data_IF_474269753056
#
_entry.id   IF_474269753056
#
_cell.length_a   1.000
_cell.length_b   1.000
_cell.length_c   1.000
_cell.angle_alpha   90.00
_cell.angle_beta   90.00
_cell.angle_gamma   90.00
#
_symmetry.space_group_name_H-M   'P 1'
#
loop_
_entity.id
_entity.type
_entity.pdbx_description
1 polymer ?
#
# COMPACT_ATOMS: atom_id res chain seq x y z
N UNK A 1 -56.73 -9.26 -4.00
CA UNK A 1 -55.84 -9.95 -4.88
C UNK A 1 -54.98 -9.14 -5.59
N UNK A 2 -54.77 -7.67 -5.48
CA UNK A 2 -54.20 -6.87 -6.06
C UNK A 2 -52.77 -6.43 -5.10
N UNK A 3 -52.86 -6.85 -3.75
CA UNK A 3 -51.68 -6.43 -2.69
C UNK A 3 -50.80 -7.77 -2.65
N UNK A 4 -50.76 -8.86 -3.41
CA UNK A 4 -50.08 -9.32 -3.18
C UNK A 4 -49.08 -9.59 -4.20
N UNK A 5 -48.98 -8.78 -5.41
CA UNK A 5 -48.13 -8.75 -6.58
C UNK A 5 -47.03 -7.62 -5.81
N UNK A 6 -47.24 -6.72 -4.93
CA UNK A 6 -46.51 -5.88 -4.41
C UNK A 6 -45.54 -6.29 -3.30
N UNK A 7 -45.36 -7.35 -3.13
CA UNK A 7 -44.77 -7.88 -2.24
C UNK A 7 -43.59 -8.68 -2.59
N UNK A 8 -43.44 -8.74 -3.83
CA UNK A 8 -41.85 -9.42 -4.30
C UNK A 8 -41.41 -8.81 -5.51
N UNK A 9 -41.16 -7.66 -5.52
CA UNK A 9 -40.36 -6.98 -5.53
C UNK A 9 -39.33 -6.23 -4.80
N UNK A 10 -38.22 -6.66 -4.50
CA UNK A 10 -36.73 -6.59 -3.30
C UNK A 10 -36.37 -5.55 -4.44
N UNK A 11 -36.06 -5.38 -5.20
CA UNK A 11 -35.56 -3.97 -6.00
C UNK A 11 -37.10 -2.87 -6.39
N UNK A 12 -37.41 -2.12 -5.83
CA UNK A 12 -38.41 -0.85 -6.07
C UNK A 12 -37.37 0.30 -7.02
N UNK A 13 -37.75 0.06 -7.74
CA UNK A 13 -37.31 1.77 -8.83
C UNK A 13 -36.31 2.68 -7.76
N UNK A 14 -36.90 3.06 -7.00
CA UNK A 14 -36.66 3.88 -5.95
C UNK A 14 -35.17 3.48 -5.18
N UNK A 15 -35.28 2.52 -4.99
CA UNK A 15 -33.63 1.82 -4.48
C UNK A 15 -32.92 1.89 -5.60
N UNK A 16 -33.21 0.88 -6.66
CA UNK A 16 -32.30 1.21 -7.68
C UNK A 16 -31.88 2.24 -8.12
N UNK A 17 -32.47 3.91 -8.11
CA UNK A 17 -32.07 5.15 -8.36
C UNK A 17 -31.41 5.75 -7.27
N UNK A 18 -31.52 5.23 -6.21
CA UNK A 18 -30.85 5.67 -4.60
C UNK A 18 -29.37 5.04 -4.67
N UNK A 19 -29.25 3.40 -5.17
CA UNK A 19 -28.22 2.65 -5.53
C UNK A 19 -27.17 3.54 -6.83
N UNK A 20 -27.88 3.98 -7.29
CA UNK A 20 -26.81 4.51 -8.95
C UNK A 20 -26.80 6.06 -8.45
N UNK A 21 -27.51 6.42 -7.55
CA UNK A 21 -26.41 8.08 -6.69
C UNK A 21 -25.35 7.72 -6.18
N UNK A 22 -25.35 6.41 -5.32
CA UNK A 22 -24.43 6.42 -4.37
C UNK A 22 -23.49 5.85 -5.19
N UNK A 23 -23.26 5.13 -6.48
CA UNK A 23 -22.44 4.60 -7.31
C UNK A 23 -21.96 5.78 -8.22
N UNK A 24 -22.49 6.51 -8.53
CA UNK A 24 -22.24 7.86 -9.74
C UNK A 24 -21.73 8.51 -8.56
N UNK A 25 -21.52 9.43 -7.31
CA UNK A 25 -20.62 9.62 -6.67
C UNK A 25 -19.47 9.44 -5.96
N UNK A 26 -19.27 7.89 -5.73
CA UNK A 26 -17.90 6.88 -5.74
C UNK A 26 -16.93 6.93 -7.29
N UNK A 27 -17.55 7.51 -7.99
CA UNK A 27 -17.32 7.44 -9.51
C UNK A 27 -16.80 8.87 -9.71
N UNK A 28 -17.47 9.51 -9.49
CA UNK A 28 -17.05 10.79 -9.67
C UNK A 28 -16.03 11.28 -8.39
N UNK A 29 -16.05 10.81 -7.04
CA UNK A 29 -14.97 10.53 -6.42
C UNK A 29 -13.51 9.98 -7.15
N UNK A 30 -13.86 8.59 -7.19
CA UNK A 30 -12.27 8.15 -8.28
C UNK A 30 -11.82 9.05 -9.20
N UNK A 31 -12.62 9.99 -9.91
CA UNK A 31 -12.11 11.01 -10.77
C UNK A 31 -11.25 12.16 -10.39
N UNK A 32 -11.86 12.29 -9.29
CA UNK A 32 -11.44 13.58 -8.45
C UNK A 32 -10.35 13.43 -7.17
N UNK A 33 -10.49 12.21 -7.32
CA UNK A 33 -9.41 12.28 -5.62
C UNK A 33 -7.84 12.53 -6.23
N UNK A 34 -7.45 12.78 -7.21
CA UNK A 34 -5.65 12.97 -6.96
C UNK A 34 -5.79 14.35 -7.95
N UNK A 35 -6.65 15.34 -8.06
CA UNK A 35 -6.35 16.82 -7.98
C UNK A 35 -7.19 17.72 -7.29
N UNK A 36 -7.89 16.65 -6.37
CA UNK A 36 -8.41 17.18 -5.37
C UNK A 36 -9.50 16.48 -3.84
N UNK A 37 -8.29 15.63 -3.12
CA UNK A 37 -8.84 14.71 -2.35
C UNK A 37 -9.94 15.12 -1.23
N UNK A 38 -9.84 16.57 -0.76
CA UNK A 38 -11.24 16.85 -0.18
C UNK A 38 -12.42 17.02 -0.97
N UNK A 39 -12.50 17.33 -1.52
CA UNK A 39 -13.88 17.41 -2.70
C UNK A 39 -13.76 16.25 -3.33
N UNK A 40 -13.31 15.15 -3.47
CA UNK A 40 -13.40 13.70 -3.50
C UNK A 40 -14.00 13.05 -1.78
N UNK A 41 -13.55 13.01 -0.85
CA UNK A 41 -13.95 12.77 0.28
C UNK A 41 -15.24 13.72 0.29
N UNK A 42 -15.88 14.70 0.28
CA UNK A 42 -17.31 15.03 -0.04
C UNK A 42 -17.94 14.41 -0.90
N UNK A 43 -17.66 14.08 -2.30
CA UNK A 43 -18.33 13.08 -3.16
C UNK A 43 -18.96 11.47 -2.24
N UNK A 44 -17.61 11.30 -1.53
CA UNK A 44 -17.40 9.75 -0.92
C UNK A 44 -18.68 9.60 0.18
N UNK A 45 -18.69 11.36 1.27
CA UNK A 45 -19.84 11.24 1.99
C UNK A 45 -21.13 11.37 1.72
N UNK A 46 -21.39 11.88 0.17
CA UNK A 46 -22.68 11.91 -0.45
C UNK A 46 -22.52 10.16 -0.72
N UNK A 47 -21.93 9.97 -1.14
CA UNK A 47 -22.39 8.07 -1.20
C UNK A 47 -22.60 7.58 -0.48
N UNK A 48 -21.91 7.95 0.98
CA UNK A 48 -22.27 7.32 1.77
C UNK A 48 -23.78 7.26 2.31
N UNK A 49 -23.89 8.44 2.72
CA UNK A 49 -25.42 8.79 3.01
C UNK A 49 -26.59 8.09 1.88
N UNK A 50 -26.24 7.86 1.06
CA UNK A 50 -26.88 6.68 -0.49
C UNK A 50 -26.99 5.47 0.29
N UNK A 51 -25.90 5.03 0.57
CA UNK A 51 -25.66 3.59 0.94
C UNK A 51 -26.30 3.60 2.51
N UNK A 52 -26.72 4.33 3.18
CA UNK A 52 -27.35 4.26 4.40
C UNK A 52 -28.87 4.35 4.71
N UNK A 53 -29.20 5.03 3.23
CA UNK A 53 -30.65 5.36 3.08
C UNK A 53 -30.98 3.91 2.60
N UNK A 54 -30.47 2.82 1.84
CA UNK A 54 -30.38 1.45 1.50
C UNK A 54 -30.39 0.67 2.26
N UNK A 55 -29.79 0.51 3.32
CA UNK A 55 -29.79 -0.05 4.95
C UNK A 55 -28.47 -0.84 4.94
N UNK A 56 -27.55 -0.50 3.73
CA UNK A 56 -25.60 -0.59 3.77
C UNK A 56 -25.56 -0.16 4.71
N UNK A 57 -24.35 -0.70 5.22
CA UNK A 57 -22.97 -0.40 6.28
C UNK A 57 -22.41 0.92 5.41
N UNK A 58 -22.14 1.39 4.51
CA UNK A 58 -21.17 2.28 4.20
C UNK A 58 -19.70 2.60 4.49
N UNK A 59 -19.34 1.39 5.05
CA UNK A 59 -17.56 1.14 5.76
C UNK A 59 -17.01 1.71 4.54
N UNK A 60 -17.07 1.32 3.56
CA UNK A 60 -16.25 1.66 1.90
C UNK A 60 -15.99 2.99 2.31
N UNK A 61 -16.97 3.32 2.04
CA UNK A 61 -16.90 5.32 1.75
C UNK A 61 -16.39 5.90 3.16
N UNK A 62 -16.68 5.49 4.16
CA UNK A 62 -16.15 5.85 5.71
C UNK A 62 -14.74 5.68 5.49
N UNK A 63 -14.37 4.66 5.10
CA UNK A 63 -12.99 4.86 5.81
C UNK A 63 -12.38 5.41 4.14
N UNK A 64 -12.66 5.64 2.48
CA UNK A 64 -12.42 6.68 1.93
C UNK A 64 -12.39 7.81 2.69
N UNK A 65 -13.81 8.71 2.94
CA UNK A 65 -13.86 9.61 3.52
C UNK A 65 -12.69 10.24 4.20
N UNK A 66 -12.32 9.50 5.66
CA UNK A 66 -11.00 9.45 6.43
C UNK A 66 -9.92 9.50 5.62
N UNK A 67 -9.36 8.56 4.66
CA UNK A 67 -8.24 8.84 3.81
C UNK A 67 -7.87 9.68 3.39
N UNK A 68 -9.20 10.78 2.51
CA UNK A 68 -9.28 11.02 1.73
C UNK A 68 -9.48 12.57 2.09
N UNK A 69 -9.81 12.70 3.64
CA UNK A 69 -9.91 14.29 4.15
C UNK A 69 -8.49 14.45 5.13
N UNK A 70 -7.88 13.34 5.41
CA UNK A 70 -6.97 13.35 6.33
C UNK A 70 -5.22 14.09 5.24
N UNK A 71 -5.00 15.13 6.42
CA UNK A 71 -3.81 15.99 6.02
C UNK A 71 -2.40 15.94 6.83
N UNK A 72 -1.36 15.88 6.79
CA UNK A 72 0.15 15.49 7.27
C UNK A 72 0.80 16.50 6.78
N UNK A 73 1.68 16.73 7.13
CA UNK A 73 2.90 17.35 6.80
C UNK A 73 3.97 16.43 6.69
N UNK A 74 4.68 16.25 5.60
CA UNK A 74 5.77 15.62 5.10
C UNK A 74 7.25 15.02 5.96
N UNK A 75 7.43 14.68 7.07
CA UNK A 75 8.37 14.54 7.39
C UNK A 75 10.13 14.94 6.96
N UNK A 76 10.48 14.32 5.32
CA UNK A 76 11.03 13.98 4.90
C UNK A 76 11.22 15.67 4.50
N UNK A 77 10.19 16.36 4.09
CA UNK A 77 10.53 17.54 3.26
C UNK A 77 10.00 18.78 3.64
N UNK A 78 8.75 18.31 4.54
CA UNK A 78 8.22 19.77 5.29
C UNK A 78 6.63 19.73 4.90
N UNK A 79 6.87 19.67 3.48
CA UNK A 79 5.74 19.77 2.71
C UNK A 79 4.59 19.35 3.35
N UNK A 80 2.91 20.21 3.22
CA UNK A 80 2.01 19.39 3.54
C UNK A 80 1.55 18.76 2.12
N UNK A 81 0.77 17.27 2.35
CA UNK A 81 -0.33 16.61 1.71
C UNK A 81 -1.53 16.32 2.18
N UNK A 82 -3.10 15.84 1.46
CA UNK A 82 -3.70 15.96 1.90
C UNK A 82 -4.23 14.37 0.83
N UNK A 83 -5.05 13.64 1.61
CA UNK A 83 -5.19 12.12 1.09
C UNK A 83 -4.45 11.24 1.47
N UNK A 84 -4.84 10.89 2.29
CA UNK A 84 -3.70 9.52 2.69
C UNK A 84 -3.99 8.36 1.91
N UNK A 85 -2.63 7.52 1.49
CA UNK A 85 -2.70 6.58 0.63
C UNK A 85 -2.53 6.86 -0.71
N UNK A 86 -2.94 8.55 -1.34
CA UNK A 86 -2.82 8.70 -2.29
C UNK A 86 -1.82 9.57 -2.19
N UNK A 87 -1.59 10.85 -1.65
CA UNK A 87 -0.35 11.86 -2.29
C UNK A 87 0.23 11.56 -1.14
N UNK A 88 0.28 11.05 0.33
CA UNK A 88 1.15 10.91 1.29
C UNK A 88 0.98 9.08 2.05
N UNK A 89 1.67 8.57 2.78
CA UNK A 89 1.59 7.08 3.03
C UNK A 89 2.61 7.16 4.67
N UNK A 90 1.81 6.33 5.24
CA UNK A 90 2.31 5.94 6.50
C UNK A 90 3.51 5.17 6.45
N UNK A 91 5.06 5.31 7.13
CA UNK A 91 6.34 4.18 6.67
C UNK A 91 6.93 4.51 8.21
N UNK A 92 7.01 2.83 9.04
CA UNK A 92 7.51 2.67 9.96
C UNK A 92 8.44 3.51 10.29
N UNK A 93 8.91 4.20 11.23
CA UNK A 93 10.48 4.90 11.78
C UNK A 93 10.49 4.82 13.02
N UNK A 94 11.75 4.79 13.58
CA UNK A 94 12.02 4.76 14.88
C UNK A 94 12.20 6.30 15.69
N UNK A 95 11.17 7.30 15.84
CA UNK A 95 11.19 8.55 16.04
C UNK A 95 11.23 8.42 17.59
N UNK A 96 11.93 9.69 17.74
CA UNK A 96 12.12 9.87 19.21
C UNK A 96 11.06 10.49 19.82
N UNK A 97 10.57 10.22 21.06
CA UNK A 97 9.62 10.50 21.47
C UNK A 97 9.24 12.32 21.57
N UNK A 98 10.50 13.46 21.72
CA UNK A 98 10.67 14.24 21.96
C UNK A 98 10.08 14.82 20.53
N UNK A 99 10.10 14.51 19.77
CA UNK A 99 9.09 14.79 18.22
C UNK A 99 7.94 14.56 18.32
N UNK A 100 7.43 13.01 18.25
CA UNK A 100 6.22 12.91 18.49
C UNK A 100 4.88 13.91 19.56
N UNK A 101 5.74 14.56 20.71
CA UNK A 101 5.18 15.58 21.41
C UNK A 101 5.08 16.99 20.44
N UNK A 102 6.14 17.25 19.69
CA UNK A 102 5.84 18.38 19.50
C UNK A 102 4.66 18.12 17.44
N UNK A 103 4.33 17.39 17.50
CA UNK A 103 3.59 16.89 16.49
C UNK A 103 2.14 16.59 17.12
N UNK A 104 2.12 17.09 18.43
CA UNK A 104 1.08 16.87 19.44
C UNK A 104 0.47 18.07 19.11
N UNK A 105 -1.06 17.87 18.87
CA UNK A 105 -2.01 18.95 18.48
C UNK A 105 -2.19 20.08 17.31
N UNK A 106 -1.05 19.91 16.40
CA UNK A 106 -0.88 20.31 15.11
C UNK A 106 -1.88 19.77 14.30
N UNK A 107 -2.56 20.62 13.33
CA UNK A 107 -3.42 20.38 12.31
C UNK A 107 -3.07 19.66 11.22
N UNK A 108 -1.54 19.86 11.18
CA UNK A 108 -1.22 18.39 10.14
C UNK A 108 0.16 17.85 10.52
N UNK A 109 0.16 16.38 11.24
CA UNK A 109 0.86 15.85 12.09
C UNK A 109 1.54 15.63 10.74
N UNK A 110 2.95 15.40 11.04
CA UNK A 110 4.20 14.81 10.99
C UNK A 110 4.45 13.27 11.23
N UNK A 111 3.72 12.90 12.44
CA UNK A 111 4.22 11.43 13.21
C UNK A 111 2.83 10.81 13.25
N UNK A 112 2.56 10.11 13.07
CA UNK A 112 1.27 9.23 14.00
C UNK A 112 1.60 9.26 15.83
N UNK A 113 0.28 9.66 16.16
CA UNK A 113 0.30 9.49 17.73
C UNK A 113 0.65 8.52 18.26
N UNK A 114 -0.85 7.27 17.69
CA UNK A 114 -0.56 6.09 18.16
C UNK A 114 0.55 4.71 17.44
N UNK A 115 1.64 5.24 16.76
CA UNK A 115 2.12 3.94 16.04
C UNK A 115 3.76 4.89 15.93
N UNK A 116 4.60 3.94 15.66
CA UNK A 116 5.74 4.79 15.59
C UNK A 116 5.88 4.74 14.07
N UNK A 117 4.70 5.86 13.32
CA UNK A 117 5.06 6.19 11.64
C UNK A 117 5.11 7.51 12.02
N UNK A 118 5.60 7.84 10.64
CA UNK A 118 6.26 9.00 9.99
C UNK A 118 4.93 9.15 8.93
N UNK A 119 4.91 10.29 9.00
CA UNK A 119 3.90 10.31 6.95
C UNK A 119 4.94 11.39 6.24
N UNK A 120 4.68 10.35 4.86
CA UNK A 120 5.18 11.07 4.05
C UNK A 120 4.84 11.23 2.76
N UNK A 121 5.04 12.01 1.81
CA UNK A 121 4.76 12.42 0.63
C UNK A 121 5.04 11.64 -0.17
N UNK A 122 4.21 11.23 -1.38
CA UNK A 122 4.60 9.97 -1.79
C UNK A 122 5.45 10.35 -3.44
N UNK A 123 6.14 11.66 -3.45
CA UNK A 123 7.52 12.14 -3.54
C UNK A 123 8.40 11.58 -3.57
N UNK A 124 8.33 11.64 -1.82
CA UNK A 124 9.56 11.44 -0.74
C UNK A 124 9.29 10.16 -0.84
N UNK A 125 8.22 9.05 -0.37
CA UNK A 125 7.87 7.90 -0.84
C UNK A 125 8.63 6.90 -1.24
N UNK A 126 7.88 7.24 -2.78
CA UNK A 126 8.74 6.96 -3.95
C UNK A 126 10.13 7.03 -4.45
N UNK A 127 10.79 7.98 -4.32
CA UNK A 127 12.02 8.09 -4.36
C UNK A 127 13.22 7.31 -2.94
N UNK A 128 12.39 7.45 -1.93
CA UNK A 128 13.59 5.84 -0.90
C UNK A 128 13.23 4.73 -1.72
N UNK A 129 11.83 4.69 -1.43
CA UNK A 129 11.35 2.98 -1.99
C UNK A 129 12.39 2.50 -3.60
N UNK A 130 12.15 3.38 -4.16
CA UNK A 130 12.90 3.08 -5.50
C UNK A 130 14.58 3.07 -5.58
N UNK A 131 14.78 3.81 -4.26
CA UNK A 131 16.47 3.78 -3.86
C UNK A 131 16.75 2.92 -3.33
N UNK A 132 15.72 2.21 -2.29
CA UNK A 132 15.78 0.76 -1.60
C UNK A 132 16.02 -0.25 -2.43
N UNK A 133 15.35 -0.52 -3.03
CA UNK A 133 14.96 -1.52 -3.99
C UNK A 133 16.10 -1.74 -4.98
N UNK A 134 16.89 -0.37 -5.61
CA UNK A 134 17.78 -0.71 -6.59
C UNK A 134 19.38 -1.12 -5.07
N UNK A 135 18.91 -0.69 -4.06
CA UNK A 135 20.79 -1.07 -3.36
C UNK A 135 19.92 -2.86 -3.06
N UNK A 136 18.54 -3.05 -2.86
CA UNK A 136 18.48 -4.88 -2.52
C UNK A 136 19.19 -5.30 -3.95
N UNK A 137 18.74 -5.05 -4.66
CA UNK A 137 18.70 -5.51 -5.78
C UNK A 137 20.50 -6.02 -6.81
N UNK A 138 21.41 -4.55 -5.82
CA UNK A 138 22.37 -4.57 -6.57
C UNK A 138 23.32 -5.81 -5.52
N UNK A 139 22.70 -5.69 -4.19
CA UNK A 139 23.32 -6.48 -2.85
C UNK A 139 23.16 -8.41 -3.08
N UNK A 140 21.79 -8.51 -3.86
CA UNK A 140 21.13 -9.85 -4.36
C UNK A 140 22.34 -10.00 -5.80
N UNK A 141 22.13 -9.53 -6.57
CA UNK A 141 23.15 -9.52 -7.72
C UNK A 141 24.65 -10.06 -7.59
N UNK A 142 24.92 -9.07 -6.50
CA UNK A 142 26.32 -9.40 -5.97
C UNK A 142 26.48 -10.57 -5.09
N UNK A 143 25.63 -11.30 -4.18
CA UNK A 143 25.55 -12.44 -3.52
C UNK A 143 25.62 -13.62 -3.93
N UNK A 144 24.69 -13.63 -5.74
CA UNK A 144 24.24 -14.37 -6.21
C UNK A 144 25.96 -14.76 -6.93
N UNK A 145 26.58 -13.26 -7.51
CA UNK A 145 27.66 -13.95 -8.50
C UNK A 145 28.56 -14.45 -7.98
N UNK A 146 29.00 -14.21 -6.40
CA UNK A 146 29.72 -15.08 -5.21
C UNK A 146 29.46 -16.14 -5.04
N UNK A 147 27.92 -16.49 -4.68
CA UNK A 147 27.80 -18.21 -4.74
C UNK A 147 28.35 -18.69 -5.92
N UNK A 148 27.73 -18.68 -7.02
CA UNK A 148 28.44 -18.98 -8.38
C UNK A 148 29.75 -19.07 -8.50
N UNK A 149 30.33 -18.50 -7.85
CA UNK A 149 32.08 -18.28 -8.37
C UNK A 149 32.37 -19.53 -7.04
N UNK A 150 31.95 -19.76 -5.88
CA UNK A 150 31.89 -20.69 -4.81
C UNK A 150 31.20 -22.08 -5.25
N UNK A 151 30.75 -22.00 -5.94
CA UNK A 151 29.94 -23.11 -6.89
C UNK A 151 30.75 -23.47 -7.24
N UNK A 152 31.55 -22.90 -8.85
CA UNK A 152 32.06 -22.99 -9.46
C UNK A 152 33.83 -23.91 -8.86
N UNK A 153 34.39 -23.26 -8.20
CA UNK A 153 35.54 -23.67 -7.49
C UNK A 153 34.82 -24.81 -6.66
N UNK A 154 33.93 -25.50 -5.61
CA UNK A 154 33.38 -26.37 -5.44
C UNK A 154 33.54 -27.95 -6.76
N UNK A 155 32.73 -27.08 -7.63
CA UNK A 155 33.05 -28.01 -8.62
C UNK A 155 33.82 -28.63 -9.77
N UNK A 156 35.20 -28.01 -9.58
CA UNK A 156 36.19 -28.12 -9.81
C UNK A 156 37.16 -28.90 -9.20
N UNK A 157 36.96 -28.63 -7.91
CA UNK A 157 37.40 -29.51 -6.84
C UNK A 157 36.96 -30.66 -6.78
N UNK A 158 35.72 -30.93 -7.10
CA UNK A 158 34.71 -32.44 -6.82
C UNK A 158 35.26 -32.50 -8.37
N UNK A 159 35.68 -32.03 -9.41
CA UNK A 159 35.74 -33.37 -10.52
C UNK A 159 36.98 -33.57 -10.34
N UNK A 160 38.40 -32.62 -9.85
CA UNK A 160 40.22 -32.89 -9.96
C UNK A 160 39.82 -34.26 -8.36
N UNK A 161 38.95 -34.39 -7.45
CA UNK A 161 38.71 -35.37 -6.93
C UNK A 161 38.27 -36.55 -7.33
N UNK A 162 37.58 -37.14 -8.42
CA UNK A 162 36.98 -37.66 -8.95
C UNK A 162 37.90 -38.40 -10.27
N UNK A 163 38.55 -37.46 -10.59
CA UNK A 163 39.68 -37.91 -11.42
C UNK A 163 41.07 -38.61 -10.77
N UNK A 164 41.39 -37.94 -10.00
CA UNK A 164 42.24 -38.78 -8.65
C UNK A 164 41.50 -40.11 -8.52
N UNK A 165 40.28 -40.68 -8.03
CA UNK A 165 39.87 -41.58 -7.26
C UNK A 165 39.52 -42.96 -8.77
N UNK A 166 38.99 -42.04 -9.94
CA UNK A 166 39.26 -43.10 -10.97
C UNK A 166 40.64 -43.91 -11.76
N UNK A 167 41.79 -43.10 -11.37
CA UNK A 167 43.07 -42.97 -11.70
C UNK A 167 43.54 -44.48 -10.25
N UNK A 168 43.10 -44.32 -9.45
CA UNK A 168 43.36 -45.05 -8.43
C UNK A 168 43.01 -46.29 -8.54
N UNK A 169 41.83 -46.21 -8.58
CA UNK A 169 40.81 -47.26 -8.39
C UNK A 169 41.47 -48.35 -10.02
N UNK A 170 41.94 -47.80 -10.80
CA UNK A 170 42.67 -48.11 -12.45
C UNK A 170 44.24 -48.61 -12.00
N UNK A 171 44.61 -48.12 -11.02
CA UNK A 171 46.28 -48.86 -10.55
C UNK A 171 45.61 -50.10 -10.11
N UNK A 172 45.02 -50.11 -8.76
CA UNK A 172 44.44 -51.29 -8.28
C UNK A 172 43.87 -52.67 -9.13
N UNK A 173 43.20 -52.13 -9.96
CA UNK A 173 42.98 -53.28 -11.29
C UNK A 173 43.80 -53.71 -12.03
N UNK A 174 45.03 -53.36 -11.99
CA UNK A 174 46.51 -53.60 -13.15
C UNK A 174 47.03 -54.40 -11.87
#
# INVERSE_FOLDING_TARGET
MINEYFNTSTLTGTRLSIALMAEGNELIADGTFWSDPKKAAEYQQIAYNFRRQLGESGEYNQRKIREYSATCTCWICGRQATGEGLHFYRMSADVSPEHVRADEGELAPSTDQDSPMIFVCRACYTSISRRADAIAKDYHERSMSEIDSVRRQMMAEVSRLDSRITSLSMRIRN
#
